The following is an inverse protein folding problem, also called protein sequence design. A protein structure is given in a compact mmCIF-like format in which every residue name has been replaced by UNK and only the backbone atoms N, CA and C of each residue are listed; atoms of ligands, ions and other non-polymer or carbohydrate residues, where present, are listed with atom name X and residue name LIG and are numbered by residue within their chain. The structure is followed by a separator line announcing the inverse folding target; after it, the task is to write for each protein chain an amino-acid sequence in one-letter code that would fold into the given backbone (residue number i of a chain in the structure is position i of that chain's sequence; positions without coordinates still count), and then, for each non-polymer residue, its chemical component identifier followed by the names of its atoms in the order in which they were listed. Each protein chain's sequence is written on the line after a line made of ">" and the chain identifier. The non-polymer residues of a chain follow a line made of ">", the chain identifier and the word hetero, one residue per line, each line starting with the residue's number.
data_IF_107879411511
#
_entry.id   IF_107879411511
#
_cell.length_a   1.000
_cell.length_b   1.000
_cell.length_c   1.000
_cell.angle_alpha   90.00
_cell.angle_beta   90.00
_cell.angle_gamma   90.00
#
_symmetry.space_group_name_H-M   'P 1'
#
loop_
_entity.id
_entity.type
_entity.pdbx_description
1 polymer ?
#
# COMPACT_ATOMS: atom_id res chain seq x y z
N UNK A 1 -14.59 -19.31 -22.11
CA UNK A 1 -14.08 -18.11 -21.25
C UNK A 1 -12.58 -18.08 -21.97
N UNK A 2 -11.90 -17.17 -22.69
CA UNK A 2 -10.99 -16.73 -22.79
C UNK A 2 -10.24 -15.65 -21.94
N UNK A 3 -8.89 -15.71 -21.82
CA UNK A 3 -8.10 -14.65 -20.81
C UNK A 3 -8.64 -12.89 -20.92
N UNK A 4 -8.74 -12.73 -21.92
CA UNK A 4 -9.16 -11.50 -22.59
C UNK A 4 -10.50 -11.28 -22.33
N UNK A 5 -11.14 -12.03 -22.55
CA UNK A 5 -12.99 -11.94 -21.85
C UNK A 5 -12.99 -11.66 -19.85
N UNK A 6 -11.66 -12.49 -19.80
CA UNK A 6 -11.88 -12.23 -18.03
C UNK A 6 -10.82 -11.02 -17.86
N UNK A 7 -10.10 -10.25 -18.61
CA UNK A 7 -9.55 -9.16 -17.90
C UNK A 7 -10.20 -8.15 -18.56
N UNK A 8 -10.87 -8.25 -19.39
CA UNK A 8 -11.77 -7.46 -19.70
C UNK A 8 -13.41 -7.10 -18.50
N UNK A 9 -13.89 -8.14 -18.21
CA UNK A 9 -14.91 -8.19 -17.10
C UNK A 9 -14.13 -7.78 -16.03
N UNK A 10 -12.91 -7.92 -15.73
CA UNK A 10 -12.38 -7.43 -14.54
C UNK A 10 -12.16 -5.79 -14.25
N UNK A 11 -11.77 -5.21 -15.51
CA UNK A 11 -11.33 -3.62 -16.16
C UNK A 11 -12.79 -3.04 -16.01
N UNK A 12 -13.52 -3.76 -16.12
CA UNK A 12 -15.22 -3.38 -16.31
C UNK A 12 -15.84 -2.98 -14.56
N UNK A 13 -15.28 -4.25 -14.14
CA UNK A 13 -15.32 -3.71 -12.29
C UNK A 13 -14.91 -3.53 -11.71
N UNK A 14 -14.02 -2.98 -11.69
CA UNK A 14 -12.52 -2.74 -10.95
C UNK A 14 -11.68 -1.79 -11.30
N UNK A 15 -12.41 -1.46 -12.38
CA UNK A 15 -11.42 -0.48 -13.48
C UNK A 15 -10.13 -0.93 -13.68
N UNK A 16 -8.93 0.06 -14.59
CA UNK A 16 -7.91 -0.87 -14.83
C UNK A 16 -6.69 -0.29 -13.55
N UNK A 17 -6.35 -1.73 -13.11
CA UNK A 17 -4.65 -1.67 -12.52
C UNK A 17 -4.14 -0.79 -12.81
N UNK A 18 -3.51 0.05 -11.71
CA UNK A 18 -2.56 1.11 -11.81
C UNK A 18 -1.45 0.03 -12.60
N UNK A 19 -0.18 0.85 -12.84
CA UNK A 19 0.74 0.23 -13.56
C UNK A 19 1.67 -0.38 -12.76
N UNK A 20 2.07 -1.61 -12.56
CA UNK A 20 2.89 -2.30 -11.97
C UNK A 20 4.38 -1.36 -11.48
N UNK A 21 4.46 -1.15 -10.41
CA UNK A 21 5.55 -1.16 -10.31
C UNK A 21 6.87 -1.85 -9.95
N UNK A 22 7.79 -1.99 -10.95
CA UNK A 22 8.99 -3.03 -10.57
C UNK A 22 9.77 -2.82 -9.33
N UNK A 23 10.72 -3.87 -8.64
CA UNK A 23 11.55 -3.70 -7.92
C UNK A 23 12.71 -2.78 -8.26
N UNK A 24 13.34 -2.71 -9.56
CA UNK A 24 13.96 -1.59 -9.53
C UNK A 24 13.51 0.27 -9.47
N UNK A 25 12.37 0.45 -9.70
CA UNK A 25 11.75 1.31 -9.64
C UNK A 25 11.54 1.70 -8.45
N UNK A 26 11.54 0.87 -7.24
CA UNK A 26 11.51 1.58 -5.69
C UNK A 26 12.79 1.97 -5.38
N UNK A 27 13.87 1.58 -6.15
CA UNK A 27 15.28 2.18 -5.49
C UNK A 27 15.46 3.33 -5.88
N UNK A 28 14.82 4.11 -6.97
CA UNK A 28 15.26 5.67 -7.00
C UNK A 28 14.47 6.38 -6.43
N UNK A 29 12.64 5.97 -5.54
CA UNK A 29 12.44 6.53 -4.68
C UNK A 29 13.18 6.55 -2.99
N UNK A 30 14.23 5.86 -2.99
CA UNK A 30 14.78 6.10 -1.51
C UNK A 30 16.10 7.10 -1.64
N UNK A 31 16.62 7.05 -2.92
CA UNK A 31 17.39 8.41 -2.61
C UNK A 31 17.11 9.76 -2.34
N UNK A 32 16.11 10.32 -2.83
CA UNK A 32 15.54 11.57 -2.72
C UNK A 32 14.90 11.44 -1.52
N UNK A 33 14.49 11.16 -0.81
CA UNK A 33 13.96 11.00 0.53
C UNK A 33 14.98 11.25 1.66
N UNK A 34 15.72 12.09 2.04
CA UNK A 34 15.84 13.18 3.37
C UNK A 34 15.23 11.94 4.45
N UNK A 35 16.34 11.40 4.83
CA UNK A 35 15.73 10.13 6.03
C UNK A 35 15.45 11.36 7.31
N UNK A 36 13.89 11.92 7.59
CA UNK A 36 13.66 11.61 9.02
C UNK A 36 12.31 11.53 9.03
N UNK A 37 10.77 10.75 8.18
CA UNK A 37 9.95 11.20 9.14
C UNK A 37 9.71 9.14 9.14
N UNK A 38 9.96 9.45 10.88
CA UNK A 38 9.57 8.63 11.24
C UNK A 38 8.65 7.69 10.97
N UNK A 39 8.47 6.22 11.23
CA UNK A 39 7.66 5.37 10.41
C UNK A 39 6.51 5.00 11.18
N UNK A 40 5.49 5.76 10.85
CA UNK A 40 4.11 6.01 11.66
C UNK A 40 3.30 4.31 11.96
N UNK A 41 4.11 3.40 12.33
CA UNK A 41 3.95 2.12 12.69
C UNK A 41 4.04 1.77 14.02
N UNK A 42 4.86 2.54 15.08
CA UNK A 42 4.32 2.47 16.44
C UNK A 42 3.26 2.71 17.20
N UNK A 43 2.08 2.61 16.80
CA UNK A 43 0.92 2.72 17.75
C UNK A 43 1.03 3.02 19.43
N UNK A 44 0.59 4.79 19.34
CA UNK A 44 1.23 5.50 20.36
C UNK A 44 0.63 5.04 21.49
N UNK A 45 0.94 5.42 22.48
CA UNK A 45 0.23 4.66 23.96
C UNK A 45 -0.69 4.76 24.54
N UNK A 46 -1.35 5.83 23.91
CA UNK A 46 -3.10 6.62 23.89
C UNK A 46 -3.28 5.80 22.98
N UNK A 47 -2.97 4.87 21.76
CA UNK A 47 -3.87 4.19 21.04
C UNK A 47 -3.78 2.33 21.67
N UNK A 48 -2.58 2.50 22.40
CA UNK A 48 -2.52 0.85 22.89
C UNK A 48 -3.78 1.24 24.27
N UNK A 49 -4.02 2.19 24.85
CA UNK A 49 -4.68 2.55 25.96
C UNK A 49 -6.52 2.02 25.56
N UNK A 50 -6.38 2.93 24.38
CA UNK A 50 -7.90 2.98 24.19
C UNK A 50 -8.07 1.82 23.11
N UNK A 51 -7.17 0.72 22.77
CA UNK A 51 -7.58 -1.06 22.72
C UNK A 51 -7.81 -1.68 23.58
N UNK A 52 -6.89 -1.67 24.63
CA UNK A 52 -6.43 -2.55 25.52
C UNK A 52 -6.42 -1.62 27.19
N UNK A 53 -6.89 -1.00 27.57
CA UNK A 53 -6.91 -0.66 28.65
C UNK A 53 -8.39 -0.31 29.50
N UNK A 54 -9.13 -1.11 28.61
CA UNK A 54 -10.48 -1.28 29.71
C UNK A 54 -9.95 -3.49 29.79
N UNK A 55 -9.64 -3.24 31.23
CA UNK A 55 -9.31 -4.22 31.90
C UNK A 55 -9.52 -3.95 33.57
#
# INVERSE_FOLDING_TARGET
>A
MTAEEAELSRIERFGQLPPRVRAEDLVEMADTRSGFETPVTTMTEDERTLRYGAG
#
